data_IF_288909982404
#
_entry.id   IF_288909982404
#
_cell.length_a   1.000
_cell.length_b   1.000
_cell.length_c   1.000
_cell.angle_alpha   90.00
_cell.angle_beta   90.00
_cell.angle_gamma   90.00
#
_symmetry.space_group_name_H-M   'P 1'
#
loop_
_entity.id
_entity.type
_entity.pdbx_description
1 polymer ?
#
# COMPACT_ATOMS: atom_id res chain seq x y z
N UNK A 1 13.43 -2.48 -14.45
CA UNK A 1 12.33 -3.01 -12.78
C UNK A 1 11.84 -4.62 -12.46
N UNK A 2 12.35 -5.12 -11.72
CA UNK A 2 11.91 -6.97 -11.78
C UNK A 2 11.27 -6.99 -10.62
N UNK A 3 10.17 -8.61 -10.46
CA UNK A 3 9.73 -9.07 -9.26
C UNK A 3 10.42 -9.52 -8.48
N UNK A 4 10.36 -9.47 -7.45
CA UNK A 4 11.53 -10.54 -6.51
C UNK A 4 10.49 -11.67 -5.69
N UNK A 5 9.12 -11.42 -5.89
CA UNK A 5 8.17 -12.27 -5.57
C UNK A 5 8.28 -13.72 -5.91
N UNK A 6 8.32 -14.77 -4.79
CA UNK A 6 9.02 -16.16 -5.51
C UNK A 6 7.87 -17.06 -4.61
N UNK A 7 7.59 -18.13 -5.15
CA UNK A 7 6.67 -18.89 -4.64
C UNK A 7 5.36 -19.06 -4.32
N UNK A 8 4.61 -19.38 -3.54
CA UNK A 8 3.37 -19.69 -3.82
C UNK A 8 2.14 -18.92 -2.10
N UNK A 9 3.34 -18.59 -0.90
CA UNK A 9 2.80 -18.53 0.39
C UNK A 9 2.24 -17.15 0.50
N UNK A 10 1.15 -17.35 1.01
CA UNK A 10 0.28 -15.86 1.06
C UNK A 10 1.09 -14.94 1.65
N UNK A 11 0.78 -13.44 1.32
CA UNK A 11 1.38 -12.45 2.33
C UNK A 11 0.32 -12.17 2.99
N UNK A 12 -0.73 -12.22 2.78
CA UNK A 12 -2.18 -11.84 3.49
C UNK A 12 -2.70 -13.17 3.87
N UNK A 13 -3.01 -13.10 5.21
CA UNK A 13 -3.80 -14.73 5.63
C UNK A 13 -4.69 -14.05 7.18
N UNK A 14 -6.19 -14.40 6.87
CA UNK A 14 -7.15 -13.98 7.74
C UNK A 14 -7.86 -15.73 7.90
N UNK A 15 -9.15 -15.22 8.69
CA UNK A 15 -9.71 -16.66 9.02
C UNK A 15 -10.56 -17.35 7.68
N UNK A 16 -10.60 -16.17 6.35
CA UNK A 16 -12.11 -16.79 5.42
C UNK A 16 -11.16 -16.67 3.99
N UNK A 17 -9.82 -16.20 3.92
CA UNK A 17 -9.17 -15.78 2.96
C UNK A 17 -7.69 -15.65 2.82
N UNK A 18 -6.51 -16.19 2.21
CA UNK A 18 -5.28 -16.50 2.15
C UNK A 18 -4.83 -15.71 0.72
N UNK A 19 -4.35 -14.67 0.20
CA UNK A 19 -3.83 -13.84 -1.07
C UNK A 19 -2.58 -13.52 -0.56
N UNK A 20 -2.05 -13.27 -2.30
CA UNK A 20 -0.88 -12.53 -1.97
C UNK A 20 -0.96 -11.50 -2.82
N UNK A 21 -0.81 -10.35 -2.16
CA UNK A 21 -0.89 -8.68 -2.18
C UNK A 21 0.05 -8.08 -2.05
N UNK A 22 1.03 -8.57 -1.65
CA UNK A 22 2.51 -7.60 -1.14
C UNK A 22 3.31 -7.91 -2.47
N UNK A 23 3.68 -6.81 -2.88
CA UNK A 23 4.67 -7.29 -4.17
C UNK A 23 5.96 -6.44 -3.74
N UNK A 24 7.12 -7.18 -3.95
CA UNK A 24 8.42 -6.69 -3.72
C UNK A 24 9.54 -6.39 -5.56
N UNK A 25 9.51 -5.27 -5.77
CA UNK A 25 10.11 -4.68 -6.87
C UNK A 25 11.53 -4.31 -6.93
N UNK A 26 12.21 -4.71 -7.68
CA UNK A 26 14.18 -4.34 -7.20
C UNK A 26 13.94 -3.98 -8.93
N UNK A 27 14.94 -2.47 -9.03
CA UNK A 27 15.90 -2.48 -10.04
C UNK A 27 16.84 -3.57 -10.31
N UNK A 28 17.03 -4.06 -11.91
CA UNK A 28 18.07 -4.76 -12.54
C UNK A 28 19.07 -4.93 -11.61
N UNK A 29 19.62 -3.87 -11.69
CA UNK A 29 21.14 -3.74 -10.92
C UNK A 29 20.98 -4.00 -9.41
N UNK A 30 19.64 -4.13 -8.76
CA UNK A 30 19.45 -4.86 -7.23
C UNK A 30 19.36 -5.65 -7.58
N UNK A 31 18.58 -6.57 -8.07
CA UNK A 31 17.83 -7.43 -8.47
C UNK A 31 19.23 -8.82 -7.59
N UNK A 32 19.80 -8.80 -8.42
CA UNK A 32 21.25 -9.95 -8.17
C UNK A 32 22.07 -9.48 -6.94
N UNK A 33 21.62 -8.27 -6.08
CA UNK A 33 21.74 -8.34 -5.05
C UNK A 33 21.25 -8.89 -3.59
N UNK A 34 19.95 -9.31 -4.00
CA UNK A 34 19.06 -10.01 -3.17
C UNK A 34 18.89 -11.17 -3.26
N UNK A 35 18.85 -11.78 -1.68
CA UNK A 35 19.35 -13.26 -1.92
C UNK A 35 17.84 -14.07 -0.54
N UNK A 36 17.39 -15.06 -0.85
CA UNK A 36 16.59 -15.56 -0.04
C UNK A 36 14.92 -14.81 0.26
N UNK A 37 14.55 -14.20 -0.57
CA UNK A 37 13.08 -13.59 -0.76
C UNK A 37 12.07 -14.61 -0.03
N UNK A 38 11.34 -14.11 0.83
CA UNK A 38 10.09 -15.59 1.33
C UNK A 38 9.11 -15.10 2.05
N UNK A 39 8.35 -15.37 1.77
CA UNK A 39 7.45 -15.01 2.95
C UNK A 39 7.72 -15.95 4.18
N UNK A 40 7.87 -15.27 5.73
CA UNK A 40 8.54 -15.41 6.70
C UNK A 40 7.34 -16.90 7.47
N UNK A 41 7.75 -17.38 8.16
CA UNK A 41 7.03 -18.87 9.01
C UNK A 41 6.63 -18.25 10.35
N UNK A 42 6.77 -17.24 10.47
CA UNK A 42 6.88 -16.43 12.41
C UNK A 42 6.08 -15.61 11.67
N UNK A 43 5.05 -15.98 12.95
CA UNK A 43 3.79 -15.65 12.91
C UNK A 43 3.76 -13.87 13.58
N UNK A 44 3.42 -12.95 12.30
CA UNK A 44 3.11 -11.65 12.87
C UNK A 44 2.12 -10.83 13.35
N UNK A 45 1.32 -11.57 14.46
CA UNK A 45 -0.03 -11.25 14.80
C UNK A 45 -0.89 -10.20 13.78
N UNK A 46 -0.37 -9.84 12.46
CA UNK A 46 -1.54 -9.56 11.85
C UNK A 46 -2.14 -10.37 11.00
N UNK A 47 -2.88 -9.84 10.32
CA UNK A 47 -3.27 -10.69 9.03
C UNK A 47 -2.03 -10.16 7.45
N UNK A 48 -1.70 -9.30 7.44
CA UNK A 48 -0.47 -9.47 7.05
C UNK A 48 1.10 -10.27 7.08
N UNK A 49 1.42 -11.34 6.64
CA UNK A 49 2.77 -11.95 6.82
C UNK A 49 4.06 -11.23 6.17
N UNK A 50 5.35 -11.42 7.00
CA UNK A 50 6.47 -10.77 6.83
C UNK A 50 6.97 -11.55 5.68
N UNK A 51 7.30 -10.32 4.10
CA UNK A 51 8.49 -10.50 3.69
C UNK A 51 9.90 -10.43 4.42
N UNK A 52 10.67 -11.34 3.94
CA UNK A 52 12.38 -11.10 4.44
C UNK A 52 12.82 -11.40 3.25
N UNK A 53 14.09 -11.08 3.60
CA UNK A 53 14.94 -10.95 2.23
C UNK A 53 16.38 -10.44 2.58
N UNK A 54 17.47 -11.20 2.02
CA UNK A 54 18.72 -10.84 2.94
C UNK A 54 19.45 -9.52 1.29
N UNK A 55 20.21 -8.89 1.61
CA UNK A 55 21.28 -7.80 0.42
C UNK A 55 22.58 -8.45 0.84
N UNK A 56 22.76 -8.83 -0.19
CA UNK A 56 24.71 -9.20 -0.47
C UNK A 56 25.58 -7.73 0.15
N UNK A 57 25.09 -6.70 -0.08
CA UNK A 57 25.84 -5.26 -0.09
C UNK A 57 24.87 -5.12 1.60
N UNK A 58 26.01 -4.44 2.78
CA UNK A 58 25.24 -3.63 3.84
C UNK A 58 25.70 -2.13 3.98
N UNK A 59 24.41 -1.44 3.01
CA UNK A 59 24.87 0.10 2.62
C UNK A 59 25.42 0.75 4.54
N UNK A 60 24.51 0.01 5.41
CA UNK A 60 25.41 0.78 6.61
C UNK A 60 26.73 0.58 6.95
N UNK A 61 27.45 -0.15 6.16
CA UNK A 61 29.03 -0.79 6.42
C UNK A 61 29.96 -0.24 5.17
N UNK A 62 29.24 0.74 4.63
CA UNK A 62 29.81 1.42 3.36
C UNK A 62 31.17 2.52 3.93
N UNK A 63 32.27 2.14 3.34
CA UNK A 63 33.02 3.04 3.36
C UNK A 63 33.43 4.64 2.95
N UNK A 64 31.93 5.40 3.47
CA UNK A 64 31.81 7.12 3.19
C UNK A 64 33.12 7.56 2.76
N UNK A 65 34.31 7.45 3.60
CA UNK A 65 35.40 8.17 3.33
C UNK A 65 36.05 8.26 2.47
N UNK A 66 36.25 7.01 1.69
CA UNK A 66 36.47 6.46 0.85
C UNK A 66 36.07 6.56 -0.37
N UNK A 67 34.67 6.53 0.00
CA UNK A 67 33.39 6.59 -1.47
C UNK A 67 33.57 8.27 -1.64
N UNK A 68 33.69 9.24 -0.94
CA UNK A 68 33.94 11.16 -0.91
C UNK A 68 34.49 11.43 -1.61
N UNK A 69 35.60 10.70 -1.03
CA UNK A 69 37.19 11.14 -1.66
C UNK A 69 37.29 10.76 -3.48
N UNK A 70 36.95 9.73 -3.43
CA UNK A 70 37.01 8.86 -4.93
C UNK A 70 35.92 9.73 -5.71
N UNK A 71 34.71 9.75 -5.34
CA UNK A 71 33.62 10.37 -5.92
C UNK A 71 34.40 12.04 -6.55
N UNK A 72 34.56 12.36 -5.46
CA UNK A 72 35.01 13.95 -5.41
C UNK A 72 36.50 14.24 -6.24
N UNK A 73 36.92 13.36 -6.76
CA UNK A 73 38.23 13.64 -7.36
C UNK A 73 37.81 12.98 -9.01
N UNK A 74 36.99 12.12 -9.24
CA UNK A 74 36.88 11.78 -10.44
C UNK A 74 35.47 13.01 -10.72
N UNK A 75 34.76 12.96 -10.08
CA UNK A 75 33.57 14.47 -10.92
C UNK A 75 34.65 15.66 -10.42
N UNK A 76 35.68 16.34 -10.01
CA UNK A 76 36.33 17.40 -10.10
C UNK A 76 37.31 17.17 -11.88
N UNK A 77 37.62 16.24 -12.30
CA UNK A 77 38.07 15.76 -13.59
C UNK A 77 37.41 15.73 -14.31
N UNK A 78 35.56 15.64 -14.45
CA UNK A 78 34.96 15.14 -14.83
C UNK A 78 34.70 16.56 -16.07
N UNK A 79 35.55 16.48 -17.57
CA UNK A 79 35.03 17.38 -18.12
C UNK A 79 33.75 16.94 -19.44
N UNK A 80 32.49 17.98 -18.95
CA UNK A 80 31.89 17.96 -20.07
C UNK A 80 31.34 18.95 -20.79
N UNK A 81 31.14 19.18 -22.02
CA UNK A 81 30.78 19.92 -23.13
C UNK A 81 29.28 19.88 -23.18
N UNK A 82 28.32 20.27 -23.05
CA UNK A 82 26.70 20.31 -23.26
C UNK A 82 26.00 20.83 -24.56
N UNK A 83 26.36 19.96 -25.84
CA UNK A 83 25.63 21.24 -26.78
C UNK A 83 24.51 20.46 -27.46
N UNK A 84 24.42 18.81 -27.33
CA UNK A 84 22.68 18.21 -27.51
C UNK A 84 21.85 17.63 -26.27
N UNK A 85 21.07 17.27 -26.36
CA UNK A 85 20.13 16.64 -25.52
C UNK A 85 20.98 14.80 -25.22
N UNK A 86 21.60 14.64 -26.39
CA UNK A 86 22.57 13.46 -26.65
C UNK A 86 23.56 13.30 -25.56
N UNK A 87 24.29 14.18 -25.35
CA UNK A 87 25.29 14.58 -24.62
C UNK A 87 25.22 14.30 -23.41
N UNK A 88 24.17 15.32 -22.75
CA UNK A 88 23.97 15.30 -21.65
C UNK A 88 23.19 14.02 -21.06
N UNK A 89 22.53 13.28 -22.03
CA UNK A 89 22.00 11.49 -21.46
C UNK A 89 23.34 10.76 -21.26
N UNK A 90 24.23 10.82 -22.08
CA UNK A 90 25.45 10.29 -22.54
C UNK A 90 25.98 10.52 -21.05
N UNK A 91 26.52 12.03 -20.73
CA UNK A 91 26.88 12.44 -19.45
C UNK A 91 26.20 11.23 -18.17
N UNK A 92 25.21 11.42 -18.07
CA UNK A 92 24.35 11.05 -17.15
C UNK A 92 24.33 9.45 -16.89
N UNK A 93 24.53 8.85 -18.30
CA UNK A 93 24.89 7.42 -17.70
C UNK A 93 26.34 7.38 -17.32
N UNK A 94 27.12 8.05 -17.88
CA UNK A 94 28.37 7.81 -17.54
C UNK A 94 29.02 8.27 -16.13
N UNK A 95 27.99 9.23 -15.66
CA UNK A 95 27.89 9.98 -13.95
C UNK A 95 27.68 8.58 -13.03
N UNK A 96 26.15 7.84 -13.98
CA UNK A 96 25.77 6.60 -12.62
C UNK A 96 26.76 5.41 -12.85
N UNK A 97 27.34 5.15 -13.64
CA UNK A 97 28.63 4.38 -13.82
C UNK A 97 29.47 4.61 -12.82
N UNK A 98 29.83 5.65 -12.52
CA UNK A 98 30.74 5.89 -11.66
C UNK A 98 30.36 6.00 -10.00
N UNK A 99 28.85 6.63 -9.81
CA UNK A 99 28.22 6.50 -9.04
C UNK A 99 28.59 5.18 -8.11
N UNK A 100 27.82 4.06 -9.57
CA UNK A 100 27.40 2.75 -9.10
C UNK A 100 29.16 2.09 -8.36
N UNK A 101 29.74 2.24 -9.96
CA UNK A 101 31.38 1.52 -9.56
C UNK A 101 32.19 2.10 -7.75
N UNK A 102 31.93 3.01 -7.47
CA UNK A 102 32.26 3.63 -6.51
C UNK A 102 31.85 3.03 -5.33
N UNK A 103 30.31 3.08 -4.97
CA UNK A 103 29.73 2.25 -4.22
C UNK A 103 30.08 0.86 -3.64
N UNK A 104 29.89 0.30 -5.30
CA UNK A 104 30.74 -1.08 -5.21
C UNK A 104 31.90 -1.37 -4.68
N UNK A 105 32.55 -0.75 -4.80
CA UNK A 105 33.99 -0.47 -4.60
C UNK A 105 34.73 -0.45 -2.61
N UNK A 106 33.51 0.26 -2.46
CA UNK A 106 33.19 0.94 -1.13
C UNK A 106 32.52 0.01 -0.15
N UNK A 107 31.55 -0.63 -0.74
CA UNK A 107 30.64 -1.56 0.08
C UNK A 107 31.13 -2.76 -0.44
N UNK A 108 31.69 -3.44 0.58
CA UNK A 108 32.30 -5.21 0.34
C UNK A 108 30.76 -5.75 0.14
N UNK A 109 30.90 -7.08 -0.51
CA UNK A 109 29.92 -7.73 -0.68
C UNK A 109 30.44 -8.74 0.74
N UNK A 110 29.03 -8.63 1.56
CA UNK A 110 28.98 -9.76 2.82
C UNK A 110 27.92 -10.72 2.90
N UNK A 111 28.52 -11.95 2.20
CA UNK A 111 27.36 -13.27 2.18
C UNK A 111 27.25 -13.29 3.94
N UNK A 112 25.95 -12.53 4.79
CA UNK A 112 25.77 -12.78 6.35
C UNK A 112 25.86 -14.51 6.13
N UNK A 113 26.45 -14.63 6.93
CA UNK A 113 26.09 -16.30 7.89
C UNK A 113 24.96 -16.19 8.31
N UNK A 114 24.00 -17.52 7.76
CA UNK A 114 22.41 -17.09 8.21
C UNK A 114 22.77 -17.33 10.01
N UNK A 115 22.72 -15.89 10.47
CA UNK A 115 22.17 -15.36 11.98
C UNK A 115 22.04 -16.71 12.33
N UNK A 116 22.70 -17.29 13.72
CA UNK A 116 21.95 -18.22 14.04
C UNK A 116 20.49 -17.78 15.00
N UNK A 117 19.48 -18.24 14.65
CA UNK A 117 18.24 -18.90 15.11
C UNK A 117 18.15 -17.41 16.29
N UNK A 118 17.53 -16.49 16.43
CA UNK A 118 17.37 -15.66 17.61
C UNK A 118 17.67 -16.00 19.16
N UNK A 119 18.52 -15.99 19.65
CA UNK A 119 18.93 -17.08 20.65
C UNK A 119 17.68 -17.28 21.93
N UNK A 120 17.21 -15.90 22.05
CA UNK A 120 15.80 -16.03 22.78
C UNK A 120 14.84 -17.14 22.40
N UNK A 121 14.49 -17.11 20.85
CA UNK A 121 13.21 -17.55 20.39
C UNK A 121 13.56 -18.90 21.06
N UNK A 122 12.31 -19.55 21.52
CA UNK A 122 12.07 -21.61 21.34
C UNK A 122 11.03 -21.34 21.39
N UNK A 123 10.75 -23.09 20.84
CA UNK A 123 9.63 -23.70 21.06
C UNK A 123 8.14 -23.39 21.69
N UNK A 124 8.59 -23.22 22.93
CA UNK A 124 7.74 -22.78 23.95
C UNK A 124 6.83 -21.47 23.62
N UNK A 125 7.63 -20.68 23.18
CA UNK A 125 7.63 -19.13 23.38
C UNK A 125 6.61 -19.16 21.29
N UNK A 126 7.06 -20.15 20.80
CA UNK A 126 6.21 -20.02 19.24
C UNK A 126 4.89 -20.59 20.04
N UNK A 127 4.66 -21.85 20.41
CA UNK A 127 3.51 -22.30 21.20
C UNK A 127 2.06 -21.42 21.82
N UNK A 128 3.03 -20.42 22.96
CA UNK A 128 2.31 -19.18 23.48
C UNK A 128 1.84 -18.61 21.96
N UNK A 129 2.84 -17.94 21.49
CA UNK A 129 2.29 -17.06 20.49
C UNK A 129 0.92 -17.51 19.48
N UNK A 130 0.86 -18.64 18.96
CA UNK A 130 0.22 -19.16 17.98
C UNK A 130 -1.20 -19.35 18.97
N UNK A 131 -1.36 -19.29 20.40
CA UNK A 131 -2.39 -19.73 21.24
C UNK A 131 -2.94 -17.76 21.57
N UNK A 132 -1.98 -17.23 21.98
CA UNK A 132 -2.51 -15.51 21.85
C UNK A 132 -3.20 -15.64 20.66
N UNK A 133 -2.82 -15.85 19.23
CA UNK A 133 -3.41 -15.41 17.97
C UNK A 133 -4.79 -15.94 17.52
N UNK A 134 -4.79 -17.34 18.60
CA UNK A 134 -6.24 -18.20 18.34
C UNK A 134 -7.06 -17.32 18.92
N UNK A 135 -6.91 -16.61 20.25
CA UNK A 135 -8.03 -16.03 21.21
C UNK A 135 -8.24 -14.88 21.01
N UNK A 136 -7.16 -13.99 20.18
CA UNK A 136 -7.37 -12.58 19.82
C UNK A 136 -8.23 -12.86 18.39
N UNK A 137 -8.21 -13.62 17.73
CA UNK A 137 -9.05 -13.75 16.31
C UNK A 137 -10.47 -14.23 16.60
N UNK A 138 -10.36 -15.02 18.15
CA UNK A 138 -12.00 -15.61 18.72
C UNK A 138 -12.31 -14.27 19.35
N UNK A 139 -11.26 -13.38 19.97
CA UNK A 139 -12.13 -12.36 20.26
C UNK A 139 -12.55 -11.19 19.36
N UNK A 140 -11.89 -11.00 17.87
CA UNK A 140 -12.16 -10.36 16.96
C UNK A 140 -13.58 -10.73 16.64
N UNK A 141 -13.90 -12.32 16.85
CA UNK A 141 -15.01 -12.98 15.50
C UNK A 141 -16.21 -12.63 17.41
N UNK A 142 -15.84 -12.37 18.54
CA UNK A 142 -17.01 -12.12 19.33
C UNK A 142 -17.28 -10.75 19.31
N UNK A 143 -16.77 -9.61 19.26
CA UNK A 143 -16.93 -8.64 18.76
C UNK A 143 -18.18 -8.59 17.86
N UNK A 144 -17.61 -8.75 16.42
CA UNK A 144 -18.16 -9.17 15.00
C UNK A 144 -19.75 -9.81 15.41
N UNK A 145 -19.86 -10.52 16.22
CA UNK A 145 -21.21 -11.49 16.48
C UNK A 145 -21.47 -10.53 17.54
N UNK A 146 -21.23 -9.89 18.22
CA UNK A 146 -21.72 -9.55 18.79
C UNK A 146 -22.52 -7.76 18.44
N UNK A 147 -21.68 -7.55 17.26
CA UNK A 147 -22.37 -6.12 16.77
C UNK A 147 -23.25 -6.51 15.80
N UNK A 148 -23.34 -7.69 14.97
CA UNK A 148 -24.44 -8.09 14.57
C UNK A 148 -25.47 -8.40 15.20
N UNK A 149 -25.22 -9.11 16.46
CA UNK A 149 -26.40 -9.16 17.61
C UNK A 149 -27.38 -8.16 17.44
N UNK A 150 -26.48 -6.78 18.34
CA UNK A 150 -27.06 -5.32 19.07
C UNK A 150 -27.54 -4.59 17.22
N UNK A 151 -27.14 -4.98 16.13
CA UNK A 151 -27.59 -3.67 15.19
C UNK A 151 -29.45 -5.02 14.92
N UNK A 152 -29.33 -6.39 15.46
CA UNK A 152 -30.40 -7.11 14.62
C UNK A 152 -31.66 -6.75 16.16
N UNK A 153 -30.67 -6.40 17.29
CA UNK A 153 -31.73 -6.23 18.77
C UNK A 153 -31.95 -5.03 18.55
N UNK A 154 -31.12 -3.87 17.72
CA UNK A 154 -31.70 -2.45 17.35
C UNK A 154 -32.92 -2.38 16.52
N UNK A 155 -32.87 -3.29 15.55
CA UNK A 155 -33.45 -3.06 14.23
C UNK A 155 -34.61 -3.88 15.02
N UNK A 156 -34.95 -4.72 15.65
CA UNK A 156 -36.29 -5.30 16.29
C UNK A 156 -36.68 -4.38 17.32
N UNK A 157 -36.00 -3.86 18.17
CA UNK A 157 -36.29 -2.72 19.45
C UNK A 157 -37.52 -1.72 18.51
N UNK A 158 -37.22 -1.18 17.57
CA UNK A 158 -37.86 -0.14 16.50
C UNK A 158 -39.44 -0.76 15.67
N UNK A 159 -40.31 -0.60 16.32
CA UNK A 159 -41.44 -1.28 15.88
C UNK A 159 -42.10 -0.07 15.32
N UNK A 160 -41.84 1.32 15.34
CA UNK A 160 -42.41 2.36 15.02
C UNK A 160 -42.19 2.79 13.27
N UNK A 161 -43.16 3.35 12.56
CA UNK A 161 -43.46 3.72 11.21
C UNK A 161 -42.13 5.05 11.10
N UNK A 162 -41.65 6.15 12.18
CA UNK A 162 -40.74 7.16 11.92
C UNK A 162 -39.08 6.46 12.23
N UNK A 163 -39.47 5.31 12.81
CA UNK A 163 -38.21 4.43 12.78
C UNK A 163 -37.54 3.86 11.74
N UNK A 164 -37.98 2.89 10.97
CA UNK A 164 -37.77 2.51 9.83
C UNK A 164 -37.37 3.24 8.28
N UNK A 165 -38.43 4.31 8.79
CA UNK A 165 -37.74 5.53 7.51
C UNK A 165 -36.43 6.20 8.48
N UNK A 166 -35.92 6.57 9.47
CA UNK A 166 -34.63 6.57 9.42
C UNK A 166 -33.63 5.40 9.19
N UNK A 167 -33.62 4.44 9.31
CA UNK A 167 -33.15 3.35 9.04
C UNK A 167 -32.88 3.06 7.24
N UNK A 168 -34.22 3.49 6.76
CA UNK A 168 -34.07 3.53 5.14
C UNK A 168 -33.46 4.83 4.83
N UNK A 169 -33.21 6.01 5.44
CA UNK A 169 -32.35 7.16 5.00
C UNK A 169 -30.83 6.57 5.27
N UNK A 170 -30.68 5.70 6.80
CA UNK A 170 -29.17 5.77 6.60
C UNK A 170 -28.81 4.31 5.37
N UNK A 171 -29.58 3.73 5.36
CA UNK A 171 -29.26 2.44 4.63
C UNK A 171 -29.27 2.99 3.21
N UNK A 172 -30.01 3.63 2.41
CA UNK A 172 -29.64 4.56 1.42
C UNK A 172 -28.59 5.57 1.20
N UNK A 173 -27.97 5.69 2.30
CA UNK A 173 -26.94 6.60 1.81
C UNK A 173 -25.30 5.99 2.93
N UNK A 174 -24.96 5.45 2.33
CA UNK A 174 -23.58 4.70 2.61
C UNK A 174 -22.47 5.86 3.03
N UNK A 175 -22.36 6.74 4.39
CA UNK A 175 -21.88 7.62 4.56
C UNK A 175 -22.94 9.27 3.72
N UNK A 176 -23.22 9.60 4.32
CA UNK A 176 -24.33 10.77 4.52
C UNK A 176 -23.39 11.67 3.46
N UNK A 177 -23.38 12.10 1.86
CA UNK A 177 -22.93 13.41 1.06
C UNK A 177 -22.96 14.79 2.09
N UNK A 178 -22.25 15.70 2.01
CA UNK A 178 -21.58 16.83 2.46
C UNK A 178 -22.95 17.34 2.49
N UNK A 179 -24.33 17.15 1.75
CA UNK A 179 -25.50 18.49 1.13
C UNK A 179 -25.92 18.82 2.31
N UNK A 180 -26.63 18.27 3.14
CA UNK A 180 -27.12 18.57 4.37
C UNK A 180 -26.63 19.12 5.36
N UNK A 181 -25.49 19.94 4.90
CA UNK A 181 -24.69 20.32 6.27
C UNK A 181 -24.15 21.81 5.75
N UNK A 182 -24.23 22.17 4.53
CA UNK A 182 -23.57 23.57 3.94
C UNK A 182 -24.89 24.17 3.42
N UNK A 183 -25.13 25.77 4.16
CA UNK A 183 -25.84 26.29 3.96
C UNK A 183 -25.36 27.48 2.54
N UNK A 184 -26.10 27.76 1.69
CA UNK A 184 -25.71 28.19 0.46
C UNK A 184 -25.69 30.10 0.82
N UNK A 185 -25.23 30.74 0.66
CA UNK A 185 -25.15 31.98 0.27
C UNK A 185 -26.33 32.42 0.70
N UNK A 186 -27.30 32.13 -0.72
CA UNK A 186 -28.99 32.10 -0.57
C UNK A 186 -29.94 32.10 0.39
N UNK A 187 -29.08 31.27 1.33
CA UNK A 187 -30.00 30.86 2.32
C UNK A 187 -30.78 29.55 2.76
N UNK A 188 -30.44 28.97 1.15
CA UNK A 188 -31.17 27.47 1.06
C UNK A 188 -29.79 26.35 1.50
N UNK A 189 -30.55 25.24 1.70
CA UNK A 189 -29.61 24.10 1.58
C UNK A 189 -28.90 23.29 0.54
N UNK A 190 -27.51 23.08 0.16
CA UNK A 190 -27.54 22.58 -1.21
C UNK A 190 -27.73 21.17 -1.36
N UNK A 191 -28.70 20.90 -2.25
CA UNK A 191 -29.00 19.74 -2.80
C UNK A 191 -28.48 18.87 -3.78
N UNK A 192 -27.44 18.85 -3.92
CA UNK A 192 -26.38 17.81 -4.24
C UNK A 192 -24.97 18.37 -4.05
N UNK A 193 -23.99 17.51 -4.40
CA UNK A 193 -22.57 17.64 -4.02
C UNK A 193 -22.05 18.21 -4.39
N UNK A 194 -21.93 19.02 -6.18
CA UNK A 194 -21.77 20.09 -6.74
C UNK A 194 -22.44 21.41 -6.20
N UNK A 195 -23.69 21.59 -5.93
CA UNK A 195 -23.82 22.83 -5.41
C UNK A 195 -23.01 23.24 -3.91
N UNK A 196 -23.11 22.50 -3.04
CA UNK A 196 -21.87 22.19 -1.64
C UNK A 196 -21.02 22.64 -1.98
N UNK A 197 -19.89 22.19 -3.31
CA UNK A 197 -18.65 22.68 -3.61
C UNK A 197 -18.71 23.97 -4.12
N UNK A 198 -19.29 24.12 -5.04
CA UNK A 198 -19.62 25.26 -5.27
C UNK A 198 -19.26 26.71 -4.58
N UNK A 199 -20.48 26.26 -3.73
CA UNK A 199 -20.93 27.32 -2.66
C UNK A 199 -19.43 27.51 -1.54
N UNK A 200 -19.07 26.27 -1.14
CA UNK A 200 -17.85 26.32 -0.38
C UNK A 200 -16.64 26.66 -0.90
N UNK A 201 -16.82 26.71 -2.68
CA UNK A 201 -15.13 27.70 -3.58
C UNK A 201 -15.40 28.80 -3.58
N UNK A 202 -16.74 29.52 -4.17
CA UNK A 202 -16.86 30.63 -3.94
C UNK A 202 -16.96 31.44 -2.95
N UNK A 203 -16.81 30.83 -0.97
CA UNK A 203 -17.32 31.39 0.01
C UNK A 203 -15.46 31.30 0.42
N UNK A 204 -14.59 30.61 0.35
CA UNK A 204 -13.34 30.54 1.01
C UNK A 204 -12.31 31.13 -0.23
N UNK A 205 -12.44 31.07 -1.47
CA UNK A 205 -11.97 31.59 -2.53
C UNK A 205 -12.24 31.82 -3.62
N UNK A 206 -12.78 32.94 -3.44
CA UNK A 206 -13.39 34.09 -4.20
C UNK A 206 -12.64 34.69 -5.51
N UNK A 207 -11.26 34.78 -5.94
CA UNK A 207 -10.57 34.60 -6.90
C UNK A 207 -10.29 33.29 -7.93
N UNK A 208 -10.94 32.28 -7.13
CA UNK A 208 -10.56 31.09 -8.58
C UNK A 208 -11.87 30.76 -9.61
N UNK A 209 -10.75 30.44 -11.01
CA UNK A 209 -11.92 30.37 -11.51
C UNK A 209 -12.50 29.28 -12.43
N UNK A 210 -13.41 28.63 -12.69
CA UNK A 210 -13.95 27.34 -13.12
C UNK A 210 -13.52 26.73 -14.47
N UNK A 211 -12.41 26.02 -14.77
CA UNK A 211 -11.88 26.10 -15.88
C UNK A 211 -11.16 25.32 -16.46
N UNK A 212 -9.98 25.01 -15.63
CA UNK A 212 -8.94 23.81 -16.12
C UNK A 212 -9.07 22.63 -15.80
N UNK A 213 -9.88 21.83 -16.30
CA UNK A 213 -10.33 19.93 -16.30
C UNK A 213 -9.26 18.98 -17.48
N UNK A 214 -8.34 18.77 -16.96
CA UNK A 214 -7.42 17.46 -17.34
C UNK A 214 -8.68 16.38 -17.43
N UNK A 215 -8.63 16.17 -19.03
CA UNK A 215 -8.29 14.83 -19.52
C UNK A 215 -9.26 13.47 -18.47
N UNK A 216 -8.76 13.04 -17.64
CA UNK A 216 -8.62 11.98 -16.87
C UNK A 216 -9.75 11.49 -16.09
N UNK A 217 -10.84 12.01 -15.96
CA UNK A 217 -12.00 11.64 -15.47
C UNK A 217 -13.19 10.60 -16.00
N UNK A 218 -12.89 10.46 -17.43
CA UNK A 218 -13.44 9.74 -18.60
C UNK A 218 -13.87 8.44 -18.64
N UNK A 219 -12.97 7.67 -17.92
CA UNK A 219 -12.80 6.02 -17.68
C UNK A 219 -13.33 5.57 -16.34
N UNK A 220 -14.35 5.42 -15.94
CA UNK A 220 -14.79 4.53 -14.34
C UNK A 220 -15.58 3.81 -15.67
N UNK A 221 -15.39 2.10 -14.90
CA UNK A 221 -16.38 1.53 -15.27
C UNK A 221 -17.44 1.16 -15.27
N UNK A 222 -18.34 0.47 -16.43
CA UNK A 222 -20.08 0.29 -16.59
C UNK A 222 -20.37 -0.96 -15.32
N UNK A 223 -21.67 -1.02 -15.15
CA UNK A 223 -22.16 -1.50 -14.42
C UNK A 223 -22.11 -3.10 -15.11
N UNK A 224 -22.05 -2.97 -16.58
CA UNK A 224 -21.59 -4.01 -16.88
C UNK A 224 -20.67 -5.10 -16.71
N UNK A 225 -19.47 -4.85 -16.44
CA UNK A 225 -18.28 -4.97 -16.03
C UNK A 225 -18.32 -5.82 -14.67
N UNK A 226 -19.08 -5.29 -13.56
CA UNK A 226 -19.25 -6.09 -12.49
C UNK A 226 -19.90 -7.02 -12.71
N UNK A 227 -20.82 -6.92 -13.52
CA UNK A 227 -21.30 -8.73 -13.57
C UNK A 227 -20.87 -9.61 -14.73
N UNK A 228 -19.95 -9.10 -15.67
CA UNK A 228 -18.80 -9.92 -16.31
C UNK A 228 -17.75 -10.49 -14.95
N UNK A 229 -17.12 -9.65 -14.00
CA UNK A 229 -16.36 -10.10 -13.35
C UNK A 229 -17.05 -11.00 -12.04
N UNK A 230 -18.35 -10.71 -11.87
CA UNK A 230 -18.88 -11.62 -11.14
C UNK A 230 -19.05 -13.54 -11.40
N UNK A 231 -19.27 -13.01 -12.69
CA UNK A 231 -19.79 -14.39 -13.43
C UNK A 231 -18.07 -15.30 -13.66
N UNK A 232 -17.03 -14.57 -13.64
CA UNK A 232 -15.84 -15.42 -13.69
C UNK A 232 -15.29 -15.67 -12.53
N UNK A 233 -15.38 -15.09 -10.95
CA UNK A 233 -15.87 -15.54 -9.88
C UNK A 233 -16.18 -16.58 -9.38
N UNK A 234 -17.23 -16.62 -9.66
CA UNK A 234 -18.47 -17.61 -9.40
C UNK A 234 -18.25 -18.95 -10.10
N UNK A 235 -17.17 -20.21 -9.12
CA UNK A 235 -16.48 -21.18 -9.58
C UNK A 235 -17.32 -22.12 -9.62
N UNK A 236 -16.82 -22.27 -11.21
CA UNK A 236 -17.92 -23.95 -12.11
C UNK A 236 -16.26 -24.40 -13.01
N UNK A 237 -14.85 -24.08 -13.10
CA UNK A 237 -14.04 -25.04 -13.78
C UNK A 237 -12.78 -24.62 -13.24
N UNK A 238 -12.52 -25.43 -11.90
CA UNK A 238 -10.84 -25.56 -11.60
C UNK A 238 -11.79 -27.19 -11.43
N UNK A 239 -10.80 -28.50 -11.91
CA UNK A 239 -10.52 -29.49 -12.56
C UNK A 239 -9.02 -29.11 -12.52
#
# INVERSE_FOLDING_TARGET
MDFLNTGSRPTFRNAVREEIIDITLAFRNVWSEVMDWRVSKEVSMSDHQHIVFRLKRNPRKINWVGYREELKAKISSFRVTYETTEDIDHCSRILRDIIISFYENNCELRLKRPSKSAPWWNKSLEKRMKKVRRLYNNYKKEIEKAGVEGWKRYCKSRSTVSDTARLYIVLQHPKKPLTDSIRLVTGDWAKNGQEALKSLIKTHFPDFKEGARSEAVKLMARREDWRLMKRITDKARIR
#
